data_IF_978431865896
#
_entry.id   IF_978431865896
#
_cell.length_a   1.000
_cell.length_b   1.000
_cell.length_c   1.000
_cell.angle_alpha   90.00
_cell.angle_beta   90.00
_cell.angle_gamma   90.00
#
_symmetry.space_group_name_H-M   'P 1'
#
loop_
_entity.id
_entity.type
_entity.pdbx_description
1 polymer ?
#
# COMPACT_ATOMS: atom_id res chain seq x y z
N UNK A 1 18.45 -4.00 -8.85
CA UNK A 1 19.38 -4.63 -7.82
C UNK A 1 20.16 -5.99 -7.46
N UNK A 2 19.31 -6.71 -7.34
CA UNK A 2 19.68 -8.05 -6.67
C UNK A 2 20.72 -8.92 -7.72
N UNK A 3 20.42 -8.68 -8.84
CA UNK A 3 21.29 -9.14 -10.34
C UNK A 3 21.26 -10.51 -10.35
N UNK A 4 21.33 -11.56 -9.58
CA UNK A 4 21.16 -12.79 -9.51
C UNK A 4 19.88 -13.95 -9.03
N UNK A 5 19.69 -14.81 -9.73
CA UNK A 5 18.62 -15.45 -9.05
C UNK A 5 19.14 -16.41 -7.31
N UNK A 6 20.47 -16.59 -7.33
CA UNK A 6 21.29 -17.17 -6.25
C UNK A 6 20.92 -15.80 -5.14
N UNK A 7 20.90 -14.61 -5.08
CA UNK A 7 21.02 -13.64 -4.22
C UNK A 7 19.57 -13.90 -4.11
N UNK A 8 18.47 -13.88 -4.76
CA UNK A 8 17.11 -13.64 -4.63
C UNK A 8 16.63 -15.05 -3.88
N UNK A 9 17.23 -16.05 -3.96
CA UNK A 9 16.74 -17.06 -3.49
C UNK A 9 17.43 -17.35 -1.92
N UNK A 10 18.41 -16.81 -1.54
CA UNK A 10 19.47 -16.60 -0.27
C UNK A 10 19.03 -15.67 0.18
N UNK A 11 18.09 -14.86 -0.16
CA UNK A 11 17.30 -13.02 0.81
C UNK A 11 16.35 -13.94 1.31
N UNK A 12 15.46 -14.58 0.06
CA UNK A 12 14.22 -15.23 1.00
C UNK A 12 14.37 -16.12 1.78
N UNK A 13 15.47 -17.48 1.56
CA UNK A 13 15.52 -18.13 2.62
C UNK A 13 16.27 -17.65 4.14
N UNK A 14 17.04 -16.58 3.85
CA UNK A 14 17.68 -15.93 5.16
C UNK A 14 16.22 -15.08 5.92
N UNK A 15 15.89 -14.22 5.15
CA UNK A 15 14.51 -13.95 5.53
C UNK A 15 13.42 -14.80 6.46
N UNK A 16 12.63 -16.17 5.94
CA UNK A 16 11.92 -16.64 6.20
C UNK A 16 12.60 -17.79 7.23
N UNK A 17 13.78 -17.55 7.28
CA UNK A 17 14.65 -18.22 8.64
C UNK A 17 14.36 -17.66 9.86
N UNK A 18 14.53 -16.21 9.63
CA UNK A 18 14.36 -15.21 10.45
C UNK A 18 13.11 -14.67 11.04
N UNK A 19 12.51 -15.00 10.66
CA UNK A 19 10.56 -14.83 10.73
C UNK A 19 10.06 -16.07 11.27
N UNK A 20 10.67 -17.42 10.51
CA UNK A 20 9.68 -18.37 11.11
C UNK A 20 9.16 -18.55 12.24
N UNK A 21 10.15 -18.33 13.56
CA UNK A 21 9.64 -18.63 15.19
C UNK A 21 8.66 -17.60 15.68
N UNK A 22 8.81 -16.11 14.69
CA UNK A 22 7.81 -15.21 15.23
C UNK A 22 6.53 -15.46 14.55
N UNK A 23 6.63 -16.20 13.30
CA UNK A 23 5.66 -16.61 12.66
C UNK A 23 4.56 -17.30 13.54
N UNK A 24 4.87 -18.70 13.57
CA UNK A 24 4.76 -20.33 14.73
C UNK A 24 4.42 -19.07 15.58
N UNK A 25 4.76 -18.09 16.70
CA UNK A 25 4.11 -17.59 17.80
C UNK A 25 2.84 -16.80 17.30
N UNK A 26 2.86 -16.28 16.44
CA UNK A 26 1.79 -15.08 15.81
C UNK A 26 0.57 -16.29 15.39
N UNK A 27 0.53 -17.11 14.61
CA UNK A 27 -0.11 -17.91 14.36
C UNK A 27 -0.82 -18.85 15.55
N UNK A 28 -0.33 -19.17 16.41
CA UNK A 28 -0.73 -19.77 17.85
C UNK A 28 -1.71 -19.09 18.28
N UNK A 29 -0.97 -17.72 18.99
CA UNK A 29 -2.16 -16.63 19.49
C UNK A 29 -3.40 -16.47 18.70
N UNK A 30 -2.97 -16.14 16.85
CA UNK A 30 -4.23 -16.00 16.37
C UNK A 30 -5.29 -17.19 16.79
N UNK A 31 -4.66 -18.71 16.55
CA UNK A 31 -5.52 -20.55 17.02
C UNK A 31 -5.78 -19.80 18.38
N UNK A 32 -5.13 -19.16 19.03
CA UNK A 32 -5.82 -19.34 20.79
C UNK A 32 -7.21 -18.14 20.78
N UNK A 33 -7.01 -17.36 19.76
CA UNK A 33 -8.69 -16.23 19.62
C UNK A 33 -9.51 -17.23 18.79
N UNK A 34 -9.41 -17.90 18.15
CA UNK A 34 -10.29 -18.95 17.62
C UNK A 34 -10.70 -19.65 17.96
N UNK A 35 -10.19 -20.46 19.02
CA UNK A 35 -10.68 -21.47 20.05
C UNK A 35 -11.52 -21.16 20.92
N UNK A 36 -11.24 -19.41 21.38
CA UNK A 36 -11.94 -18.58 22.69
C UNK A 36 -13.03 -18.42 21.93
N UNK A 37 -12.79 -17.92 21.13
CA UNK A 37 -14.49 -17.48 20.00
C UNK A 37 -15.43 -18.96 19.96
N UNK A 38 -14.60 -20.04 19.52
CA UNK A 38 -15.37 -20.84 18.95
C UNK A 38 -16.11 -21.58 20.01
N UNK A 39 -15.81 -21.72 21.55
CA UNK A 39 -16.13 -21.72 22.64
C UNK A 39 -17.29 -20.84 23.03
N UNK A 40 -17.53 -19.34 22.62
CA UNK A 40 -18.06 -18.44 23.10
C UNK A 40 -19.32 -18.66 22.79
N UNK A 41 -19.18 -18.95 21.13
CA UNK A 41 -20.18 -19.17 20.10
C UNK A 41 -20.82 -20.31 20.19
N UNK A 42 -20.38 -21.25 20.59
CA UNK A 42 -20.87 -22.83 20.54
C UNK A 42 -20.62 -23.17 19.20
N UNK A 43 -19.75 -22.87 18.84
CA UNK A 43 -19.35 -23.33 16.89
C UNK A 43 -18.56 -24.47 17.13
N UNK A 44 -18.14 -25.27 16.00
CA UNK A 44 -17.29 -26.12 16.14
C UNK A 44 -15.58 -25.71 15.78
N UNK A 45 -14.45 -25.87 16.61
CA UNK A 45 -13.29 -26.02 16.49
C UNK A 45 -12.36 -26.50 15.82
N UNK A 46 -11.97 -26.19 14.56
CA UNK A 46 -10.77 -27.50 13.61
C UNK A 46 -9.69 -27.49 13.90
N UNK A 47 -9.07 -26.55 14.95
CA UNK A 47 -7.59 -26.57 15.79
C UNK A 47 -6.95 -26.03 14.57
N UNK A 48 -6.82 -25.16 13.08
CA UNK A 48 -6.39 -24.54 12.67
C UNK A 48 -6.94 -23.67 12.34
N UNK A 49 -6.20 -22.37 11.76
CA UNK A 49 -6.43 -21.21 11.35
C UNK A 49 -6.21 -21.25 9.84
N UNK A 50 -7.63 -21.02 9.02
CA UNK A 50 -7.41 -21.31 7.43
C UNK A 50 -7.61 -19.67 6.94
N UNK A 51 -7.39 -19.86 5.57
CA UNK A 51 -6.74 -18.21 5.08
C UNK A 51 -8.43 -17.36 5.38
N UNK A 52 -9.57 -17.66 5.78
CA UNK A 52 -10.58 -16.69 5.89
C UNK A 52 -10.63 -16.50 7.32
N UNK A 53 -10.04 -17.22 8.05
CA UNK A 53 -9.67 -17.02 9.60
C UNK A 53 -9.07 -15.37 9.50
N UNK A 54 -7.69 -15.46 9.04
CA UNK A 54 -6.59 -14.89 9.78
C UNK A 54 -7.03 -13.22 9.72
N UNK A 55 -7.68 -12.99 8.69
CA UNK A 55 -8.03 -11.38 8.53
C UNK A 55 -8.91 -10.73 9.74
N UNK A 56 -10.03 -11.66 9.82
CA UNK A 56 -10.94 -11.77 10.82
C UNK A 56 -10.64 -11.84 11.95
N UNK A 57 -9.53 -12.46 12.69
CA UNK A 57 -8.73 -12.30 13.61
C UNK A 57 -7.55 -11.34 14.02
N UNK A 58 -6.68 -11.06 13.09
CA UNK A 58 -6.27 -10.34 13.19
C UNK A 58 -6.73 -8.44 13.36
N UNK A 59 -7.91 -8.42 12.67
CA UNK A 59 -9.12 -7.54 13.47
C UNK A 59 -9.32 -7.08 14.41
N UNK A 60 -9.62 -8.40 15.19
CA UNK A 60 -10.39 -8.80 16.66
C UNK A 60 -8.95 -8.56 17.32
N UNK A 61 -8.03 -8.88 16.94
CA UNK A 61 -6.99 -9.02 17.97
C UNK A 61 -6.41 -7.39 18.13
N UNK A 62 -6.49 -6.51 17.25
CA UNK A 62 -6.04 -5.25 17.02
C UNK A 62 -7.32 -4.40 18.01
N UNK A 63 -8.95 -4.49 17.89
CA UNK A 63 -9.44 -4.70 18.76
C UNK A 63 -9.45 -4.49 20.19
N UNK A 64 -9.23 -5.94 20.79
CA UNK A 64 -9.12 -6.21 21.57
C UNK A 64 -8.15 -6.38 22.71
N UNK A 65 -6.93 -6.06 22.08
CA UNK A 65 -5.43 -6.13 22.50
C UNK A 65 -4.53 -4.96 22.35
N UNK A 66 -4.86 -4.41 21.72
CA UNK A 66 -4.05 -2.88 20.80
C UNK A 66 -5.10 -2.18 21.11
N UNK A 67 -6.42 -2.41 21.48
CA UNK A 67 -7.10 -0.82 21.36
C UNK A 67 -7.67 0.19 20.37
N UNK A 68 -7.44 -0.61 18.80
CA UNK A 68 -7.59 0.20 17.63
C UNK A 68 -8.81 -0.48 17.09
N UNK A 69 -9.78 1.39 16.84
CA UNK A 69 -10.87 0.72 16.79
C UNK A 69 -10.91 1.53 15.64
N UNK A 70 -11.12 0.71 14.07
CA UNK A 70 -11.07 1.47 12.90
C UNK A 70 -12.00 2.23 12.84
N UNK A 71 -13.45 1.93 13.00
CA UNK A 71 -14.52 2.88 12.96
C UNK A 71 -14.56 4.00 13.91
N UNK A 72 -13.63 4.45 14.75
CA UNK A 72 -13.60 5.88 15.78
C UNK A 72 -12.27 6.01 14.73
N UNK A 73 -11.22 5.73 14.67
CA UNK A 73 -9.73 6.31 14.43
C UNK A 73 -10.44 6.56 12.74
N UNK A 74 -11.18 6.49 12.20
CA UNK A 74 -11.70 6.72 10.47
C UNK A 74 -12.22 8.02 10.75
N UNK A 75 -12.87 8.45 11.89
CA UNK A 75 -13.49 9.77 12.13
C UNK A 75 -12.59 10.85 12.28
N UNK A 76 -11.16 10.52 12.07
CA UNK A 76 -10.29 11.61 12.71
C UNK A 76 -9.41 11.40 10.67
N UNK A 77 -9.54 10.79 9.79
CA UNK A 77 -9.13 10.71 8.71
C UNK A 77 -10.41 11.00 7.68
N UNK A 78 -11.01 12.08 7.49
CA UNK A 78 -10.92 12.92 6.31
C UNK A 78 -10.19 13.13 4.88
N UNK A 79 -10.96 12.49 3.97
CA UNK A 79 -9.91 12.44 2.81
C UNK A 79 -9.51 13.79 2.69
N UNK A 80 -10.28 14.71 2.19
CA UNK A 80 -9.61 16.44 2.65
C UNK A 80 -8.73 16.45 3.42
N UNK A 81 -8.94 16.44 4.45
CA UNK A 81 -8.08 16.54 6.01
C UNK A 81 -6.99 16.16 5.62
N UNK A 82 -6.54 14.29 4.87
CA UNK A 82 -5.33 13.82 4.90
C UNK A 82 -4.63 14.19 3.52
N UNK A 83 -5.27 15.04 2.46
CA UNK A 83 -5.09 15.03 1.39
C UNK A 83 -4.31 16.44 1.89
N UNK A 84 -4.78 17.56 2.10
CA UNK A 84 -4.21 18.50 2.66
C UNK A 84 -3.10 18.34 3.80
N UNK A 85 -2.97 17.56 4.69
CA UNK A 85 -2.43 17.41 5.64
C UNK A 85 -0.82 16.69 4.69
N UNK A 86 -1.03 15.83 3.86
CA UNK A 86 0.05 15.36 3.29
C UNK A 86 0.70 16.17 2.18
N UNK A 87 -0.24 16.62 1.43
CA UNK A 87 0.85 17.92 0.42
C UNK A 87 1.26 18.50 1.61
N UNK A 88 0.89 19.19 2.46
CA UNK A 88 1.87 20.69 3.32
C UNK A 88 2.74 19.78 3.63
N UNK A 89 2.88 18.37 4.14
CA UNK A 89 4.16 17.70 4.75
C UNK A 89 5.25 17.44 3.43
N UNK A 90 4.34 17.28 2.09
CA UNK A 90 5.53 17.28 0.99
C UNK A 90 5.79 18.49 0.92
N UNK A 91 5.12 19.74 0.86
CA UNK A 91 5.79 20.79 0.76
C UNK A 91 7.02 21.20 1.38
N UNK A 92 7.18 21.05 2.88
CA UNK A 92 7.59 21.06 3.65
C UNK A 92 9.04 20.40 3.49
N UNK A 93 9.06 19.45 3.40
CA UNK A 93 10.19 18.00 3.27
C UNK A 93 10.84 18.03 1.83
N UNK A 94 9.93 18.52 0.78
CA UNK A 94 10.74 18.71 -0.37
C UNK A 94 10.91 19.51 -1.28
N UNK A 95 10.81 20.50 -0.29
CA UNK A 95 11.05 22.11 -0.41
C UNK A 95 9.99 22.41 -1.82
N UNK A 96 8.52 22.32 -2.00
CA UNK A 96 7.56 22.61 -2.84
C UNK A 96 6.76 23.14 -2.26
N UNK A 97 5.84 23.68 -3.38
CA UNK A 97 4.70 24.72 -3.37
C UNK A 97 3.66 23.99 -4.30
N UNK A 98 2.54 23.32 -3.96
CA UNK A 98 1.52 22.62 -4.63
C UNK A 98 0.21 23.70 -4.18
N UNK A 99 -0.65 23.56 -5.13
CA UNK A 99 -1.94 24.25 -5.66
C UNK A 99 -2.51 23.69 -6.17
N UNK A 100 -3.64 23.49 -6.31
CA UNK A 100 -4.97 22.76 -6.55
C UNK A 100 -5.18 23.92 -8.01
N UNK A 101 -5.47 23.29 -9.59
CA UNK A 101 -6.05 24.53 -10.40
C UNK A 101 -7.21 24.21 -10.57
N UNK A 102 -8.17 25.56 -10.85
CA UNK A 102 -9.41 25.58 -10.98
C UNK A 102 -9.79 25.75 -12.23
N UNK A 103 -11.21 25.45 -12.50
CA UNK A 103 -11.12 25.75 -13.99
C UNK A 103 -10.42 24.74 -14.89
N UNK A 104 -10.77 23.30 -14.71
CA UNK A 104 -10.15 22.12 -15.34
C UNK A 104 -10.98 21.81 -16.09
N UNK A 105 -12.28 22.10 -16.18
CA UNK A 105 -13.58 21.19 -16.87
C UNK A 105 -12.78 21.31 -18.64
N UNK A 106 -12.89 20.10 -19.29
CA UNK A 106 -11.87 19.26 -20.30
C UNK A 106 -10.45 19.52 -20.55
N UNK A 107 -10.35 19.24 -19.44
CA UNK A 107 -8.40 18.76 -18.95
C UNK A 107 -8.71 17.67 -18.24
N UNK A 108 -9.33 17.17 -17.57
CA UNK A 108 -9.75 16.22 -17.10
C UNK A 108 -10.75 15.38 -17.32
N UNK A 109 -10.23 14.03 -16.86
CA UNK A 109 -11.30 12.70 -18.03
C UNK A 109 -12.26 12.29 -17.24
N UNK A 110 -12.29 12.96 -16.12
CA UNK A 110 -13.71 12.63 -15.26
C UNK A 110 -13.98 13.84 -13.91
N UNK A 111 -14.83 14.26 -13.59
CA UNK A 111 -15.49 15.14 -13.21
C UNK A 111 -14.72 15.15 -11.34
N UNK A 112 -15.03 14.24 -11.20
CA UNK A 112 -13.91 13.80 -9.50
C UNK A 112 -12.74 14.09 -9.28
N UNK A 113 -12.25 14.16 -10.79
CA UNK A 113 -10.81 14.41 -10.47
C UNK A 113 -9.86 15.61 -10.33
N UNK A 114 -9.27 16.00 -9.41
CA UNK A 114 -8.35 17.38 -9.48
C UNK A 114 -7.02 16.91 -9.86
N UNK A 115 -6.56 18.16 -10.55
CA UNK A 115 -5.77 18.91 -11.25
C UNK A 115 -4.70 19.91 -10.03
N UNK A 116 -3.55 19.04 -9.91
CA UNK A 116 -2.37 20.20 -8.99
C UNK A 116 -1.51 20.17 -9.75
N UNK A 117 -0.46 21.53 -9.72
CA UNK A 117 0.46 22.16 -10.13
C UNK A 117 1.27 21.89 -9.23
N UNK A 118 2.97 21.71 -9.54
CA UNK A 118 3.89 21.77 -8.54
C UNK A 118 4.80 22.84 -9.05
N UNK A 119 5.05 23.77 -7.96
CA UNK A 119 6.71 24.55 -8.10
C UNK A 119 7.47 24.30 -7.10
N UNK A 120 8.76 24.73 -6.99
CA UNK A 120 9.73 24.30 -6.17
C UNK A 120 9.75 25.85 -5.31
N UNK A 121 10.66 26.32 -4.26
CA UNK A 121 10.46 27.12 -3.91
C UNK A 121 11.60 28.51 -3.99
N UNK A 122 12.23 28.24 -5.36
CA UNK A 122 12.64 29.31 -6.18
C UNK A 122 11.67 29.86 -6.97
N UNK A 123 10.60 28.95 -7.40
CA UNK A 123 9.76 29.64 -8.58
C UNK A 123 9.54 28.32 -9.52
N UNK A 124 10.64 27.84 -9.55
CA UNK A 124 10.64 26.99 -10.99
C UNK A 124 9.35 26.03 -10.83
N UNK A 125 8.59 26.00 -12.09
CA UNK A 125 7.54 24.98 -11.86
C UNK A 125 8.35 23.39 -12.34
N UNK A 126 7.88 22.65 -11.20
CA UNK A 126 8.05 21.37 -11.32
C UNK A 126 7.43 20.55 -12.13
N UNK A 127 5.90 20.14 -12.34
CA UNK A 127 4.95 19.45 -13.26
C UNK A 127 3.55 19.66 -12.77
N UNK A 128 2.91 18.86 -13.34
CA UNK A 128 1.42 18.25 -12.74
C UNK A 128 1.14 17.15 -12.41
N UNK A 129 0.62 16.80 -11.52
CA UNK A 129 -0.24 15.84 -10.92
C UNK A 129 -1.83 15.90 -11.12
N UNK A 130 -2.67 14.46 -11.05
CA UNK A 130 -3.79 14.62 -11.02
C UNK A 130 -4.10 13.17 -9.88
N UNK A 131 -5.43 14.05 -9.33
CA UNK A 131 -5.75 12.63 -8.17
C UNK A 131 -6.92 12.66 -8.43
N UNK A 132 -7.35 11.05 -8.63
CA UNK A 132 -8.27 10.32 -9.09
C UNK A 132 -8.57 8.79 -8.21
N UNK A 133 -9.46 9.78 -6.87
CA UNK A 133 -9.50 8.84 -5.91
C UNK A 133 -10.66 8.39 -5.20
N UNK A 134 -11.85 8.01 -6.40
CA UNK A 134 -12.84 7.53 -5.96
C UNK A 134 -13.05 6.39 -6.79
N UNK A 135 -14.36 5.19 -6.30
CA UNK A 135 -13.94 4.36 -7.39
C UNK A 135 -15.65 4.08 -8.04
N UNK A 136 -15.02 4.18 -9.53
CA UNK A 136 -16.75 3.54 -10.41
C UNK A 136 -16.52 2.83 -11.43
N UNK A 137 -17.18 2.77 -12.30
CA UNK A 137 -17.29 1.58 -12.96
C UNK A 137 -16.16 1.65 -14.37
N UNK A 138 -15.71 0.63 -14.67
CA UNK A 138 -14.69 0.06 -15.46
C UNK A 138 -13.05 1.07 -15.45
N UNK A 139 -13.07 2.03 -14.00
CA UNK A 139 -11.63 2.65 -13.35
C UNK A 139 -10.84 1.18 -13.27
N UNK A 140 -9.31 1.23 -13.01
CA UNK A 140 -8.81 1.17 -12.51
C UNK A 140 -8.90 0.61 -10.93
N UNK A 141 -9.10 -0.70 -10.46
CA UNK A 141 -9.53 -1.02 -9.22
C UNK A 141 -8.19 -0.97 -7.97
N UNK A 142 -6.68 -1.09 -8.28
CA UNK A 142 -5.81 -0.84 -6.99
C UNK A 142 -5.28 0.49 -7.03
N UNK A 143 -5.02 0.98 -6.13
CA UNK A 143 -4.17 2.13 -6.01
C UNK A 143 -2.74 2.07 -6.56
N UNK A 144 -2.70 3.27 -7.83
CA UNK A 144 -1.52 3.16 -8.45
C UNK A 144 -1.28 4.60 -8.64
N UNK A 145 0.59 5.15 -9.67
CA UNK A 145 0.71 6.05 -9.74
C UNK A 145 0.90 6.30 -11.14
N UNK A 146 0.41 6.27 -11.76
CA UNK A 146 0.38 6.14 -13.19
C UNK A 146 1.31 7.75 -14.01
N UNK A 147 2.90 7.82 -15.05
CA UNK A 147 3.35 8.74 -15.16
C UNK A 147 2.22 8.62 -17.00
N UNK A 148 2.26 10.18 -17.08
CA UNK A 148 1.58 10.40 -17.80
C UNK A 148 2.47 10.78 -19.14
N UNK A 149 3.08 11.59 -18.70
CA UNK A 149 4.75 12.60 -19.53
C UNK A 149 5.91 12.64 -18.45
N UNK A 150 6.57 12.30 -19.27
CA UNK A 150 7.90 12.03 -18.76
C UNK A 150 8.31 13.68 -18.53
N UNK A 151 9.34 14.12 -17.59
CA UNK A 151 10.31 15.12 -17.61
C UNK A 151 11.37 14.61 -18.19
N UNK A 152 11.90 15.39 -19.48
CA UNK A 152 13.35 15.18 -20.34
C UNK A 152 13.47 16.99 -21.37
N UNK A 153 14.80 16.55 -21.57
CA UNK A 153 15.04 17.61 -22.22
C UNK A 153 14.64 17.94 -23.29
N UNK A 154 14.36 18.24 -23.88
CA UNK A 154 13.80 18.85 -25.42
C UNK A 154 15.01 18.33 -26.66
N UNK A 155 14.83 18.76 -27.74
CA UNK A 155 15.99 19.05 -28.65
C UNK A 155 16.38 20.56 -29.08
N UNK A 156 15.80 21.56 -28.61
CA UNK A 156 16.05 22.73 -28.25
C UNK A 156 16.46 23.12 -27.19
N UNK A 157 16.38 22.15 -26.53
CA UNK A 157 17.68 22.06 -25.01
C UNK A 157 16.49 22.70 -23.91
N UNK A 158 15.41 23.29 -23.76
CA UNK A 158 14.50 23.18 -22.87
C UNK A 158 13.81 22.02 -22.51
N UNK A 159 12.96 22.50 -21.17
CA UNK A 159 12.41 20.86 -20.20
C UNK A 159 11.22 20.96 -20.48
N UNK A 160 10.73 19.44 -20.98
CA UNK A 160 9.41 19.14 -21.14
C UNK A 160 9.46 18.44 -19.46
N UNK A 161 8.19 19.10 -18.74
CA UNK A 161 7.64 18.56 -17.30
C UNK A 161 6.91 17.57 -16.90
N UNK A 162 6.93 16.50 -15.93
CA UNK A 162 6.76 15.40 -16.00
C UNK A 162 4.99 16.18 -15.40
N UNK A 163 4.06 15.33 -15.92
CA UNK A 163 2.63 14.85 -15.78
C UNK A 163 2.19 13.44 -14.71
N UNK A 164 1.92 13.16 -14.00
CA UNK A 164 1.13 12.08 -13.36
C UNK A 164 0.32 12.03 -13.01
N UNK A 165 -0.85 10.82 -12.43
CA UNK A 165 -1.91 10.85 -12.01
C UNK A 165 -1.45 9.98 -10.92
N UNK A 166 -2.14 10.18 -9.82
CA UNK A 166 -2.47 9.18 -8.73
C UNK A 166 -3.97 8.45 -8.61
N UNK A 167 -4.33 7.33 -9.12
CA UNK A 167 -5.21 6.61 -9.02
C UNK A 167 -5.90 5.66 -7.53
N UNK A 168 -6.46 5.76 -7.04
CA UNK A 168 -7.16 5.12 -5.45
C UNK A 168 -8.65 4.75 -6.18
N UNK A 169 -9.15 4.15 -5.00
CA UNK A 169 -10.71 3.21 -4.68
C UNK A 169 -11.27 3.73 -3.49
N UNK A 170 -11.14 5.06 -2.56
CA UNK A 170 -11.66 5.34 -1.39
C UNK A 170 -13.29 5.33 -1.40
N UNK A 171 -13.64 5.48 -0.51
CA UNK A 171 -15.31 5.21 -0.28
C UNK A 171 -15.73 6.62 -0.76
N UNK A 172 -16.44 7.16 -1.50
CA UNK A 172 -17.32 8.48 -1.88
C UNK A 172 -18.43 8.69 -0.66
N UNK A 173 -17.87 10.26 -0.63
CA UNK A 173 -18.91 11.01 0.40
C UNK A 173 -20.25 10.46 0.22
N UNK A 174 -21.07 10.74 1.44
CA UNK A 174 -22.79 10.70 1.51
C UNK A 174 -23.12 12.08 1.64
N UNK A 175 -24.36 12.44 1.36
CA UNK A 175 -24.72 14.19 1.49
C UNK A 175 -24.67 14.36 2.86
N UNK A 176 -24.15 13.00 3.72
CA UNK A 176 -23.91 13.70 5.40
C UNK A 176 -23.27 13.43 5.77
N UNK A 177 -22.24 12.68 5.26
CA UNK A 177 -21.11 12.13 5.62
C UNK A 177 -19.79 12.09 4.72
N UNK A 178 -18.52 13.15 5.03
CA UNK A 178 -17.62 12.77 4.42
C UNK A 178 -16.83 11.22 3.78
N UNK A 179 -16.12 11.41 2.42
CA UNK A 179 -14.95 9.88 2.78
C UNK A 179 -14.08 10.12 3.67
N UNK A 180 -14.36 8.73 4.16
CA UNK A 180 -13.36 8.69 6.04
C UNK A 180 -12.58 7.71 5.49
N UNK A 181 -11.02 7.70 5.68
CA UNK A 181 -10.27 7.20 5.21
C UNK A 181 -10.02 5.95 6.62
N UNK A 182 -9.67 4.79 6.39
CA UNK A 182 -8.62 3.62 7.48
C UNK A 182 -7.75 3.95 7.48
N UNK A 183 -6.88 3.98 8.79
CA UNK A 183 -5.51 4.24 8.60
C UNK A 183 -4.68 3.40 7.36
N UNK A 184 -5.24 2.35 7.21
CA UNK A 184 -4.35 1.35 5.78
C UNK A 184 -4.63 1.79 4.69
N UNK A 185 -5.36 3.10 4.73
CA UNK A 185 -5.82 3.70 3.42
C UNK A 185 -5.37 4.99 3.00
N UNK A 186 -5.22 5.67 4.76
CA UNK A 186 -4.54 6.81 4.62
C UNK A 186 -2.53 5.87 4.41
N UNK A 187 -2.02 5.48 4.69
CA UNK A 187 -0.40 4.41 4.53
C UNK A 187 -0.99 4.08 2.78
N UNK A 188 -1.52 3.51 2.56
CA UNK A 188 -1.72 3.29 0.83
C UNK A 188 -1.60 4.66 0.18
N UNK A 189 -2.59 5.86 0.40
CA UNK A 189 -2.12 7.15 -0.09
C UNK A 189 -1.33 7.48 -0.10
N UNK A 190 -0.36 7.81 1.37
CA UNK A 190 0.94 8.26 1.27
C UNK A 190 1.81 7.16 0.59
N UNK A 191 1.47 5.90 0.22
CA UNK A 191 2.67 4.92 -0.36
C UNK A 191 2.66 5.71 -1.57
N UNK A 192 1.20 5.77 -2.54
CA UNK A 192 1.31 6.23 -4.40
C UNK A 192 1.91 7.98 -4.24
N UNK A 193 1.37 8.69 -3.48
CA UNK A 193 1.69 9.86 -3.33
C UNK A 193 3.55 10.42 -3.41
N UNK A 194 3.97 9.29 -2.40
CA UNK A 194 5.44 8.81 -2.29
C UNK A 194 6.08 8.86 -4.04
N UNK A 195 5.27 8.28 -4.90
CA UNK A 195 5.67 7.49 -6.29
C UNK A 195 5.55 8.63 -7.00
N UNK A 196 4.32 9.56 -6.89
CA UNK A 196 4.22 10.69 -7.67
C UNK A 196 5.27 11.59 -7.42
N UNK A 197 5.66 11.83 -6.22
CA UNK A 197 6.94 12.86 -5.28
C UNK A 197 8.27 12.33 -6.77
N UNK A 198 8.46 10.97 -6.49
CA UNK A 198 8.88 10.62 -7.45
C UNK A 198 9.04 11.19 -8.92
N UNK A 199 7.88 10.73 -9.42
CA UNK A 199 7.96 11.03 -10.60
C UNK A 199 8.16 12.63 -11.03
N UNK A 200 7.53 13.64 -10.27
CA UNK A 200 8.04 15.14 -10.41
C UNK A 200 9.30 15.61 -9.87
N UNK A 201 9.93 15.17 -8.72
CA UNK A 201 10.98 15.60 -8.47
C UNK A 201 12.24 15.06 -9.23
N UNK A 202 11.92 14.08 -10.09
CA UNK A 202 12.87 13.81 -10.90
C UNK A 202 13.56 14.57 -12.41
N UNK A 203 14.89 14.61 -12.50
CA UNK A 203 15.92 15.86 -13.08
C UNK A 203 16.66 15.23 -13.85
N UNK A 204 16.19 14.61 -15.46
CA UNK A 204 16.63 13.66 -16.19
C UNK A 204 16.66 14.02 -17.75
N UNK A 205 17.77 14.25 -17.91
CA UNK A 205 18.07 14.50 -19.62
C UNK A 205 16.96 13.63 -20.66
N UNK A 206 17.04 12.08 -20.40
CA UNK A 206 16.24 11.05 -21.38
C UNK A 206 15.03 10.71 -20.52
N UNK A 207 14.14 10.83 -20.98
CA UNK A 207 12.71 10.22 -21.13
C UNK A 207 12.92 8.77 -20.24
N UNK A 208 14.02 7.74 -20.77
CA UNK A 208 13.95 6.47 -20.49
C UNK A 208 14.51 6.53 -19.18
N UNK A 209 14.85 7.44 -18.13
CA UNK A 209 15.51 7.43 -16.99
C UNK A 209 15.01 7.80 -16.04
N UNK A 210 13.77 8.96 -16.81
CA UNK A 210 12.90 9.18 -15.88
C UNK A 210 11.84 9.17 -14.59
N UNK A 211 11.51 9.39 -13.62
CA UNK A 211 11.03 9.13 -12.85
C UNK A 211 11.49 7.83 -12.14
N UNK A 212 9.90 7.49 -12.26
CA UNK A 212 9.85 5.84 -11.47
C UNK A 212 10.70 4.93 -12.29
N UNK A 213 11.61 4.99 -13.34
CA UNK A 213 12.10 4.29 -14.43
C UNK A 213 13.74 3.73 -13.75
N UNK A 214 13.36 2.98 -12.55
CA UNK A 214 14.57 2.34 -11.91
C UNK A 214 14.58 0.87 -12.27
N UNK A 215 15.36 0.12 -10.85
CA UNK A 215 15.48 -1.25 -11.05
C UNK A 215 14.18 -1.76 -10.43
N UNK A 216 13.67 -2.61 -11.04
CA UNK A 216 11.72 -2.87 -10.27
C UNK A 216 12.51 -3.17 -8.97
N UNK A 217 13.30 -3.81 -8.52
CA UNK A 217 13.95 -4.32 -7.18
C UNK A 217 13.66 -3.08 -5.88
N UNK A 218 13.80 -1.60 -6.60
CA UNK A 218 14.35 -0.14 -6.15
C UNK A 218 13.18 0.40 -5.83
N UNK A 219 12.05 0.63 -6.95
CA UNK A 219 10.99 1.44 -7.02
C UNK A 219 10.46 1.27 -6.00
N UNK A 220 10.07 0.92 -5.40
CA UNK A 220 9.00 0.77 -3.99
C UNK A 220 9.84 1.34 -2.74
N UNK A 221 11.19 0.77 -3.13
CA UNK A 221 12.00 1.66 -1.66
C UNK A 221 11.95 3.13 -0.94
N UNK A 222 11.22 4.32 -1.90
CA UNK A 222 11.07 5.47 -1.82
C UNK A 222 9.83 5.32 -0.92
N UNK A 223 8.39 4.94 -1.62
CA UNK A 223 7.49 5.08 -1.12
C UNK A 223 7.30 4.01 -0.15
N UNK A 224 7.94 2.94 0.26
CA UNK A 224 8.14 2.10 1.26
C UNK A 224 8.44 3.13 2.90
N UNK A 225 9.80 3.73 2.56
CA UNK A 225 10.29 4.38 3.16
C UNK A 225 9.36 5.83 3.67
N UNK A 226 8.64 6.35 3.02
CA UNK A 226 7.88 7.46 3.51
C UNK A 226 6.55 6.69 4.33
N UNK A 227 6.24 5.40 3.81
CA UNK A 227 4.77 4.90 4.87
C UNK A 227 5.02 4.83 5.97
N UNK A 228 6.10 5.40 6.31
CA UNK A 228 6.77 5.33 7.87
C UNK A 228 6.17 6.28 8.62
N UNK A 229 6.28 7.62 8.17
CA UNK A 229 5.71 9.12 8.30
C UNK A 229 4.03 8.89 9.03
N UNK A 230 3.22 7.62 8.32
CA UNK A 230 2.01 7.45 8.99
C UNK A 230 2.03 6.62 10.40
N UNK A 231 3.25 6.13 10.97
CA UNK A 231 3.49 5.51 12.31
C UNK A 231 3.68 6.85 13.19
N UNK A 232 4.81 7.83 12.87
CA UNK A 232 4.71 8.78 13.77
C UNK A 232 3.71 10.11 14.24
N UNK A 233 3.65 10.05 15.92
CA UNK A 233 2.76 10.59 16.20
C UNK A 233 2.57 11.96 15.71
N UNK A 234 3.66 12.96 15.57
CA UNK A 234 3.91 14.27 15.05
C UNK A 234 2.86 14.58 13.69
N UNK A 235 3.48 13.70 13.04
CA UNK A 235 2.77 13.60 11.53
C UNK A 235 0.90 12.75 11.24
N UNK A 236 0.83 11.69 12.62
CA UNK A 236 -0.57 11.40 12.80
C UNK A 236 -1.47 12.34 13.04
N UNK A 237 -0.96 13.51 13.73
CA UNK A 237 -1.54 14.93 13.99
C UNK A 237 -1.47 15.70 13.24
N UNK A 238 -0.74 15.85 12.11
CA UNK A 238 -0.92 16.15 10.73
C UNK A 238 -2.26 16.10 10.38
N UNK A 239 -1.67 14.82 9.93
CA UNK A 239 -2.98 13.76 9.31
C UNK A 239 -4.16 13.72 9.41
N UNK A 240 -4.57 13.92 10.68
CA UNK A 240 -5.76 14.13 11.26
C UNK A 240 -6.59 15.28 11.89
N UNK A 241 -8.08 15.05 11.76
CA UNK A 241 -9.06 16.10 12.55
C UNK A 241 -10.16 15.78 12.93
N UNK A 242 -10.97 15.55 13.55
CA UNK A 242 -12.36 14.83 14.30
C UNK A 242 -13.13 16.02 12.86
N UNK A 243 -13.89 14.63 12.07
CA UNK A 243 -14.51 15.23 10.56
C UNK A 243 -15.94 16.13 10.55
N UNK A 244 -16.43 15.87 11.93
CA UNK A 244 -17.45 16.70 12.63
C UNK A 244 -17.22 17.85 13.37
N UNK A 245 -16.30 17.82 14.27
CA UNK A 245 -15.75 19.10 14.98
C UNK A 245 -14.49 20.05 14.70
N UNK A 246 -14.49 19.71 13.24
CA UNK A 246 -12.89 20.37 12.75
C UNK A 246 -11.41 20.04 13.39
N UNK A 247 -10.62 21.00 12.60
CA UNK A 247 -9.21 21.15 13.33
C UNK A 247 -8.88 20.99 14.28
N UNK A 248 -9.70 21.83 15.52
CA UNK A 248 -9.48 21.96 16.88
C UNK A 248 -9.67 20.73 17.80
N UNK A 249 -9.89 19.51 16.85
CA UNK A 249 -10.23 18.28 17.72
C UNK A 249 -9.04 17.52 16.98
N UNK A 250 -7.96 16.80 16.91
CA UNK A 250 -7.39 15.99 17.05
C UNK A 250 -7.34 14.86 17.17
N UNK A 251 -6.93 13.90 16.47
CA UNK A 251 -6.59 12.30 16.70
C UNK A 251 -6.38 12.02 18.15
N UNK A 252 -6.79 11.69 19.23
CA UNK A 252 -6.99 11.66 20.47
C UNK A 252 -5.16 10.78 20.98
N UNK A 253 -4.23 11.57 21.70
CA UNK A 253 -2.91 10.62 21.95
C UNK A 253 -3.20 9.37 22.16
N UNK A 254 -3.90 8.76 23.19
CA UNK A 254 -4.43 7.52 23.53
C UNK A 254 -4.35 6.68 22.08
N UNK A 255 -5.36 6.75 21.14
CA UNK A 255 -5.46 6.72 19.52
C UNK A 255 -4.01 6.65 18.78
N UNK A 256 -3.58 7.93 19.18
CA UNK A 256 -1.97 7.67 18.12
C UNK A 256 -1.19 6.46 18.78
N UNK A 257 -1.06 6.44 20.50
CA UNK A 257 -0.17 5.32 21.07
C UNK A 257 -0.80 3.90 20.65
N UNK A 258 -2.42 3.58 20.79
CA UNK A 258 -2.82 2.44 19.95
C UNK A 258 -2.62 2.06 18.29
N UNK A 259 -1.93 2.95 17.32
CA UNK A 259 -1.50 2.83 16.32
C UNK A 259 -0.49 2.76 16.62
N UNK A 260 0.25 3.12 16.69
CA UNK A 260 1.79 3.22 16.67
C UNK A 260 2.36 1.45 17.21
N UNK A 261 1.49 1.69 18.52
CA UNK A 261 2.03 0.09 19.29
C UNK A 261 1.13 -1.32 18.42
N UNK A 262 0.30 -0.73 17.62
CA UNK A 262 -0.17 -1.96 16.92
C UNK A 262 0.74 -2.45 15.32
N UNK A 263 1.52 -1.23 14.95
CA UNK A 263 2.19 -1.25 13.74
C UNK A 263 2.67 -2.62 13.53
N UNK A 264 3.27 -3.45 14.26
CA UNK A 264 3.97 -4.74 14.11
C UNK A 264 3.07 -5.90 14.84
N UNK A 265 2.17 -5.92 14.33
CA UNK A 265 1.29 -7.02 15.18
C UNK A 265 1.09 -7.68 13.79
N UNK A 266 1.26 -9.33 14.18
CA UNK A 266 1.29 -10.11 12.98
C UNK A 266 1.90 -10.03 11.71
N UNK A 267 3.49 -9.14 11.91
CA UNK A 267 4.35 -8.37 11.08
C UNK A 267 4.85 -9.58 10.31
N UNK A 268 5.19 -10.98 10.86
CA UNK A 268 5.76 -11.72 10.90
C UNK A 268 5.19 -12.67 10.25
N UNK A 269 3.56 -13.04 10.09
CA UNK A 269 2.90 -13.69 9.32
C UNK A 269 2.73 -12.69 8.07
N UNK A 270 2.35 -11.60 8.16
CA UNK A 270 2.12 -11.05 6.99
C UNK A 270 3.72 -10.63 5.83
N UNK A 271 4.57 -10.59 6.75
CA UNK A 271 5.76 -10.63 5.39
C UNK A 271 6.12 -12.27 5.29
N UNK A 272 6.08 -13.07 5.92
CA UNK A 272 5.60 -14.49 5.30
C UNK A 272 4.99 -15.01 4.36
N UNK A 273 3.97 -14.41 4.08
CA UNK A 273 3.00 -14.29 2.99
C UNK A 273 3.24 -13.78 1.76
N UNK A 274 4.37 -12.61 1.99
CA UNK A 274 4.99 -11.52 0.94
C UNK A 274 5.99 -12.80 0.29
N UNK A 275 7.00 -13.02 1.29
CA UNK A 275 7.95 -14.23 1.20
C UNK A 275 7.46 -15.39 0.08
N UNK A 276 6.10 -15.74 0.56
CA UNK A 276 5.48 -16.88 -0.10
C UNK A 276 5.19 -16.69 -1.78
N UNK A 277 4.88 -15.54 -1.77
CA UNK A 277 4.70 -14.95 -3.33
C UNK A 277 6.12 -15.03 -4.18
N UNK A 278 7.33 -14.09 -3.12
CA UNK A 278 8.16 -13.88 -4.11
C UNK A 278 8.56 -15.54 -4.34
N UNK A 279 8.68 -16.50 -3.18
CA UNK A 279 8.98 -18.01 -3.66
C UNK A 279 8.04 -18.41 -4.57
N UNK A 280 6.93 -17.97 -4.83
CA UNK A 280 6.09 -18.74 -5.84
C UNK A 280 6.22 -18.32 -7.39
N UNK A 281 6.80 -16.92 -7.49
CA UNK A 281 7.32 -16.10 -8.58
C UNK A 281 8.94 -17.00 -9.22
N UNK A 282 10.15 -17.08 -8.14
CA UNK A 282 10.94 -17.60 -8.19
C UNK A 282 10.88 -18.76 -9.05
N UNK A 283 9.84 -19.78 -8.09
CA UNK A 283 10.19 -21.10 -8.07
C UNK A 283 9.79 -21.50 -9.83
N UNK A 284 8.52 -20.35 -10.10
CA UNK A 284 7.90 -20.49 -11.10
C UNK A 284 8.57 -20.30 -12.55
N UNK A 285 9.26 -19.12 -12.63
CA UNK A 285 10.31 -18.70 -13.82
C UNK A 285 11.72 -19.04 -13.69
N UNK A 286 12.08 -20.04 -12.86
CA UNK A 286 13.41 -20.75 -12.69
C UNK A 286 13.26 -22.28 -12.95
N UNK A 287 12.63 -22.86 -13.34
CA UNK A 287 11.92 -24.09 -13.67
C UNK A 287 12.71 -24.51 -15.33
N UNK A 288 13.30 -25.76 -15.54
CA UNK A 288 14.07 -26.00 -16.42
C UNK A 288 12.85 -25.93 -17.58
N UNK A 289 13.19 -25.43 -18.88
CA UNK A 289 12.26 -25.59 -19.76
C UNK A 289 11.53 -27.10 -20.03
N UNK A 290 12.37 -27.90 -19.76
CA UNK A 290 12.05 -29.43 -20.01
C UNK A 290 10.97 -30.26 -19.03
N UNK A 291 10.30 -29.06 -18.19
CA UNK A 291 9.80 -29.28 -16.78
C UNK A 291 8.29 -28.30 -17.08
N UNK A 292 8.72 -27.36 -17.82
CA UNK A 292 7.33 -26.66 -18.15
C UNK A 292 5.81 -27.00 -18.36
N UNK A 293 6.14 -28.36 -19.45
CA UNK A 293 5.12 -28.75 -20.36
C UNK A 293 3.88 -29.62 -19.23
N UNK A 294 4.25 -29.65 -17.76
CA UNK A 294 3.46 -30.24 -17.11
C UNK A 294 3.23 -29.72 -15.72
N UNK A 295 3.37 -28.53 -15.40
CA UNK A 295 3.63 -28.18 -13.74
C UNK A 295 2.10 -28.21 -13.21
N UNK A 296 1.59 -28.80 -12.18
CA UNK A 296 0.49 -28.24 -11.63
C UNK A 296 0.57 -26.71 -10.64
N UNK A 297 0.58 -25.97 -11.22
CA UNK A 297 0.74 -24.13 -10.71
C UNK A 297 0.11 -24.36 -8.96
N UNK A 298 -1.21 -24.76 -9.34
CA UNK A 298 -2.16 -25.03 -7.94
C UNK A 298 -1.16 -25.86 -6.58
N UNK A 299 -0.65 -26.90 -7.81
CA UNK A 299 -0.01 -27.74 -6.44
C UNK A 299 0.89 -27.18 -5.97
N UNK A 300 1.49 -26.56 -6.22
CA UNK A 300 3.09 -25.88 -6.33
C UNK A 300 2.28 -24.31 -5.46
N UNK A 301 1.62 -23.85 -5.82
CA UNK A 301 0.97 -22.85 -4.76
C UNK A 301 0.64 -23.23 -3.04
N UNK A 302 -0.22 -24.31 -3.35
CA UNK A 302 -0.55 -25.09 -1.99
C UNK A 302 0.43 -25.42 -1.15
N UNK A 303 1.50 -25.92 -1.39
CA UNK A 303 2.62 -26.56 -1.50
C UNK A 303 3.35 -25.70 -0.28
N UNK A 304 4.09 -24.53 -1.62
CA UNK A 304 4.79 -22.79 -0.80
C UNK A 304 3.84 -22.36 0.20
N UNK A 305 2.20 -22.33 0.07
CA UNK A 305 1.73 -21.10 0.71
C UNK A 305 2.14 -21.89 2.44
N UNK A 306 1.40 -23.19 2.76
CA UNK A 306 1.49 -24.11 3.51
C UNK A 306 2.86 -24.21 4.32
N UNK A 307 3.39 -24.30 3.28
CA UNK A 307 5.08 -24.66 3.89
C UNK A 307 5.80 -23.28 4.48
N UNK A 308 5.47 -22.18 3.78
CA UNK A 308 6.18 -20.48 4.08
C UNK A 308 5.04 -20.13 5.12
N UNK A 309 4.00 -19.34 5.00
CA UNK A 309 2.82 -19.50 5.73
C UNK A 309 2.14 -19.34 7.11
N UNK A 310 2.02 -21.00 6.84
CA UNK A 310 1.87 -21.86 8.18
C UNK A 310 0.75 -21.31 8.26
N UNK A 311 -0.18 -21.03 7.21
CA UNK A 311 -1.86 -21.37 6.60
C UNK A 311 -2.43 -21.89 5.76
N UNK A 312 -3.09 -22.79 5.64
CA UNK A 312 -3.19 -23.85 4.28
C UNK A 312 -3.80 -23.02 3.24
N UNK A 313 -3.81 -23.73 2.60
CA UNK A 313 -4.51 -22.94 1.12
C UNK A 313 -6.07 -24.25 1.34
N UNK A 314 -6.98 -22.94 0.91
CA UNK A 314 -8.55 -22.84 0.67
C UNK A 314 -8.55 -24.46 0.12
N UNK A 315 -9.14 -25.40 -0.38
CA UNK A 315 -9.38 -26.85 -1.22
C UNK A 315 -10.14 -26.23 -2.40
N UNK A 316 -9.98 -26.56 -3.07
CA UNK A 316 -10.75 -26.24 -4.70
C UNK A 316 -10.56 -24.45 -4.91
N UNK A 317 -9.83 -24.24 -4.75
CA UNK A 317 -9.32 -22.54 -5.52
C UNK A 317 -8.49 -22.52 -5.94
N UNK A 318 -8.31 -21.86 -6.97
CA UNK A 318 -6.87 -21.45 -8.27
C UNK A 318 -6.65 -20.12 -7.61
N UNK A 319 -6.01 -20.13 -7.12
CA UNK A 319 -5.24 -18.50 -6.19
C UNK A 319 -4.42 -17.58 -7.26
N UNK A 320 -3.38 -18.85 -7.80
CA UNK A 320 -2.31 -18.35 -9.03
C UNK A 320 -3.35 -17.71 -9.72
N UNK A 321 -3.96 -18.15 -10.60
CA UNK A 321 -5.07 -17.70 -11.47
C UNK A 321 -5.48 -16.13 -10.96
N UNK A 322 -5.22 -15.59 -10.03
CA UNK A 322 -5.93 -14.27 -9.70
C UNK A 322 -4.95 -13.79 -9.09
N UNK A 323 -3.79 -14.04 -9.36
CA UNK A 323 -2.20 -13.62 -9.20
C UNK A 323 -1.68 -12.89 -10.19
N UNK A 324 -2.42 -11.78 -10.53
CA UNK A 324 -2.05 -10.94 -11.99
C UNK A 324 -0.82 -10.60 -11.88
N UNK A 325 0.50 -10.14 -10.83
CA UNK A 325 1.73 -9.50 -10.70
C UNK A 325 2.44 -10.30 -11.90
N UNK A 326 2.60 -12.05 -12.02
CA UNK A 326 2.59 -12.80 -13.16
C UNK A 326 2.47 -12.46 -14.39
N UNK A 327 1.46 -11.72 -15.02
CA UNK A 327 1.36 -11.37 -16.28
C UNK A 327 1.58 -10.00 -17.11
N UNK A 328 1.66 -8.95 -15.41
CA UNK A 328 1.42 -7.98 -16.04
C UNK A 328 2.31 -6.92 -14.68
N UNK A 329 3.64 -7.82 -14.04
CA UNK A 329 4.18 -6.91 -13.08
C UNK A 329 4.38 -5.62 -13.63
#
# INVERSE_FOLDING_TARGET
MAKKTESVKGFLDSLRGKLRKYGEEEIERVLRLKEQESKERGIEFDGKVNAWDFQYYHRLLLERDYQVDDEKIKQYFSLETVTQGMLKLYEKVLGLRISEVEGVEGKVWHEEVRLFEVFDNGGDFVGHFYLDLHPRENKYSHAAAFLLQPGQQLEDGTRQYPVAAMVANFSKPTPTKPSLLKHNEVVTYFHELGHIMHQLCSQTRWSRFHGTRVEGDFVEAPSQMLENWCWEPEILNILSAHWEKGQGHPLPEELIQALVKAKNVNAALMSLRQLFFGYYDIHLHTLPHSSTDNIDTTQLWNTLREEVTLIPQTPDTWPAAAFGHIMGG
#
